data_IF_893239094587
#
_entry.id   IF_893239094587
#
_cell.length_a   1.000
_cell.length_b   1.000
_cell.length_c   1.000
_cell.angle_alpha   90.00
_cell.angle_beta   90.00
_cell.angle_gamma   90.00
#
_symmetry.space_group_name_H-M   'P 1'
#
loop_
_entity.id
_entity.type
_entity.pdbx_description
1 polymer ?
#
# COMPACT_ATOMS: atom_id res chain seq x y z
N UNK A 1 36.02 -8.73 17.27
CA UNK A 1 36.91 -10.02 17.88
C UNK A 1 37.77 -10.02 18.98
N UNK A 2 39.09 -9.08 18.83
CA UNK A 2 39.74 -8.44 19.79
C UNK A 2 39.04 -8.02 20.84
N UNK A 3 38.44 -7.03 20.77
CA UNK A 3 37.33 -6.28 21.88
C UNK A 3 36.33 -7.28 22.18
N UNK A 4 35.59 -8.34 21.90
CA UNK A 4 35.22 -9.87 22.78
C UNK A 4 36.05 -10.45 23.41
N UNK A 5 37.23 -10.76 23.33
CA UNK A 5 38.48 -11.22 24.13
C UNK A 5 39.00 -10.27 24.86
N UNK A 6 38.86 -9.49 25.16
CA UNK A 6 40.07 -8.95 25.89
C UNK A 6 40.47 -8.96 27.42
N UNK A 7 38.82 -9.44 27.83
CA UNK A 7 38.92 -10.04 29.40
C UNK A 7 39.68 -11.09 29.64
N UNK A 8 39.53 -12.02 28.67
CA UNK A 8 40.54 -13.15 28.76
C UNK A 8 41.82 -13.48 27.90
N UNK A 9 42.20 -12.65 27.11
CA UNK A 9 43.06 -12.18 26.63
C UNK A 9 43.88 -11.01 26.42
N UNK A 10 45.54 -11.05 26.46
CA UNK A 10 45.96 -10.26 26.41
C UNK A 10 45.87 -9.40 24.97
N UNK A 11 45.71 -8.14 24.67
CA UNK A 11 45.13 -7.59 23.89
C UNK A 11 47.06 -7.70 22.57
N UNK A 12 47.61 -7.22 23.01
CA UNK A 12 49.05 -7.30 22.37
C UNK A 12 49.01 -8.84 21.65
N UNK A 13 49.25 -9.42 22.62
CA UNK A 13 49.37 -11.40 22.12
C UNK A 13 47.80 -11.36 20.98
N UNK A 14 46.88 -11.13 21.00
CA UNK A 14 45.47 -11.01 19.98
C UNK A 14 45.66 -10.25 18.95
N UNK A 15 46.65 -8.88 18.75
CA UNK A 15 47.08 -8.76 17.97
C UNK A 15 48.24 -9.51 17.12
N UNK A 16 49.13 -9.59 17.63
CA UNK A 16 50.61 -10.33 17.47
C UNK A 16 49.34 -11.65 16.49
N UNK A 17 48.70 -12.37 17.07
CA UNK A 17 47.93 -13.82 16.17
C UNK A 17 47.53 -13.33 15.08
N UNK A 18 46.80 -12.06 15.06
CA UNK A 18 45.78 -11.84 13.98
C UNK A 18 46.57 -10.92 12.89
N UNK A 19 47.85 -10.58 13.39
CA UNK A 19 48.71 -9.72 12.34
C UNK A 19 48.43 -8.35 12.18
N UNK A 20 48.15 -8.03 13.52
CA UNK A 20 47.56 -5.98 13.34
C UNK A 20 48.23 -5.26 13.79
N UNK A 21 48.53 -4.46 13.56
CA UNK A 21 49.42 -3.46 14.86
C UNK A 21 48.75 -3.27 15.73
N UNK A 22 49.03 -3.01 16.94
CA UNK A 22 48.63 -2.92 18.63
C UNK A 22 48.54 -1.39 18.84
N UNK A 23 49.52 -0.49 18.21
CA UNK A 23 49.28 0.94 18.18
C UNK A 23 47.98 1.22 17.15
N UNK A 24 47.40 0.28 16.47
CA UNK A 24 46.43 1.00 15.46
C UNK A 24 45.31 0.17 15.79
N UNK A 25 45.20 -0.76 16.49
CA UNK A 25 44.00 -1.34 17.34
C UNK A 25 43.92 -0.26 18.56
N UNK A 26 44.39 0.33 19.44
CA UNK A 26 44.24 1.27 20.32
C UNK A 26 43.89 2.88 19.81
N UNK A 27 44.44 3.00 18.68
CA UNK A 27 43.91 4.46 17.65
C UNK A 27 42.29 3.95 17.32
N UNK A 28 41.94 2.83 16.75
CA UNK A 28 40.90 2.83 15.91
C UNK A 28 39.93 2.45 17.26
N UNK A 29 40.14 1.89 18.71
CA UNK A 29 39.22 1.99 19.67
C UNK A 29 38.85 2.88 20.56
N UNK A 30 39.72 4.05 20.50
CA UNK A 30 39.40 5.49 20.63
C UNK A 30 38.83 6.48 19.94
N UNK A 31 38.62 6.08 18.55
CA UNK A 31 38.37 6.56 17.74
C UNK A 31 36.79 7.25 17.70
N UNK A 32 36.83 8.59 17.58
CA UNK A 32 35.20 8.65 17.90
C UNK A 32 34.35 8.60 16.33
N UNK A 33 33.51 8.21 16.12
CA UNK A 33 32.00 7.86 15.29
C UNK A 33 32.50 8.75 14.21
N UNK A 34 32.82 8.33 12.96
CA UNK A 34 32.83 9.39 11.84
C UNK A 34 31.51 9.73 11.74
N UNK A 35 31.79 11.18 10.68
CA UNK A 35 30.15 11.54 10.45
C UNK A 35 29.15 10.83 9.77
N UNK A 36 29.93 9.74 9.43
CA UNK A 36 28.69 9.07 8.27
C UNK A 36 28.18 8.03 9.33
N UNK A 37 28.68 7.74 10.47
CA UNK A 37 28.34 6.75 11.23
C UNK A 37 27.65 7.36 12.06
N UNK A 38 27.60 8.45 13.17
CA UNK A 38 26.81 9.28 13.33
C UNK A 38 25.24 9.48 12.81
N UNK A 39 25.55 10.03 11.08
CA UNK A 39 24.10 10.16 10.49
C UNK A 39 23.18 8.97 9.90
N UNK A 40 24.32 7.85 9.94
CA UNK A 40 23.60 6.24 9.79
C UNK A 40 23.05 5.96 11.22
N UNK A 41 23.48 6.32 12.46
CA UNK A 41 22.67 6.18 13.56
C UNK A 41 21.76 6.85 13.67
N UNK A 42 21.31 8.29 13.06
CA UNK A 42 20.30 9.24 13.00
C UNK A 42 18.76 8.68 12.38
N UNK A 43 19.72 7.92 10.74
CA UNK A 43 18.65 7.42 9.67
C UNK A 43 18.00 6.68 10.18
N UNK A 44 19.08 5.41 10.88
CA UNK A 44 18.31 4.35 11.94
C UNK A 44 17.26 4.71 12.53
N UNK A 45 17.29 5.71 13.68
CA UNK A 45 16.09 5.84 14.51
C UNK A 45 14.91 6.22 13.51
N UNK A 46 15.24 7.17 12.61
CA UNK A 46 14.03 7.26 11.49
C UNK A 46 13.04 6.07 10.94
N UNK A 47 14.30 4.94 10.66
CA UNK A 47 13.70 4.13 9.81
C UNK A 47 13.35 3.01 11.11
N UNK A 48 13.34 2.84 12.62
CA UNK A 48 12.70 2.51 13.70
C UNK A 48 11.09 2.97 13.75
N UNK A 49 11.32 4.03 14.04
CA UNK A 49 9.95 5.25 14.22
C UNK A 49 9.00 4.55 13.06
N UNK A 50 9.00 4.97 11.45
CA UNK A 50 8.27 4.37 10.42
C UNK A 50 8.12 3.14 10.60
N UNK A 51 8.99 2.05 11.07
CA UNK A 51 8.92 0.78 11.10
C UNK A 51 7.64 0.38 11.93
N UNK A 52 8.14 0.82 13.28
CA UNK A 52 7.04 0.99 14.34
C UNK A 52 5.52 1.39 13.74
N UNK A 53 5.53 2.67 13.48
CA UNK A 53 4.58 3.18 13.12
C UNK A 53 3.77 2.42 11.91
N UNK A 54 4.28 1.57 10.86
CA UNK A 54 4.22 0.83 10.18
C UNK A 54 3.58 -0.48 10.75
N UNK A 55 4.08 -0.65 11.55
CA UNK A 55 3.66 -2.34 12.61
C UNK A 55 4.08 -3.53 11.92
N UNK A 56 5.65 -2.60 11.22
CA UNK A 56 6.78 -3.44 10.73
C UNK A 56 6.32 -4.39 9.22
N UNK A 57 5.92 -3.20 8.74
CA UNK A 57 5.10 -3.95 7.54
C UNK A 57 6.13 -3.46 6.27
N UNK A 58 6.53 -2.64 6.58
CA UNK A 58 7.83 -1.69 5.53
C UNK A 58 9.02 -2.58 5.48
N UNK A 59 8.71 -3.11 3.86
CA UNK A 59 10.17 -3.25 3.42
C UNK A 59 11.16 -2.16 3.17
N UNK A 60 12.76 -2.45 2.76
CA UNK A 60 13.56 -1.83 2.05
C UNK A 60 12.76 -0.55 1.37
N UNK A 61 12.32 -0.93 0.06
CA UNK A 61 11.39 -0.21 -0.97
C UNK A 61 10.50 1.04 -0.41
N UNK A 62 9.39 0.51 -0.15
CA UNK A 62 8.85 1.63 1.09
C UNK A 62 9.45 2.41 1.85
N UNK A 63 9.67 1.50 2.69
CA UNK A 63 11.01 2.54 4.15
C UNK A 63 11.15 3.64 3.14
N UNK A 64 12.03 3.62 1.84
CA UNK A 64 13.03 4.47 1.31
C UNK A 64 11.93 5.75 0.80
N UNK A 65 10.93 5.56 0.19
CA UNK A 65 9.73 5.53 -0.32
C UNK A 65 9.10 6.61 1.43
N UNK A 66 8.82 6.23 2.61
CA UNK A 66 8.52 7.11 3.47
C UNK A 66 9.27 7.93 4.22
N UNK A 67 10.84 7.72 3.75
CA UNK A 67 11.62 8.42 4.56
C UNK A 67 12.10 10.06 3.11
N UNK A 68 11.60 9.58 2.09
CA UNK A 68 11.63 10.82 1.15
C UNK A 68 10.85 11.35 1.63
N UNK A 69 9.57 11.16 1.81
CA UNK A 69 8.12 12.10 1.95
C UNK A 69 8.50 12.70 3.42
N UNK A 70 8.85 12.11 4.16
CA UNK A 70 10.23 12.81 5.50
C UNK A 70 11.11 13.95 5.18
N UNK A 71 11.65 13.88 3.74
CA UNK A 71 12.22 15.36 3.83
C UNK A 71 13.59 14.49 3.96
N UNK A 72 14.20 13.14 3.78
CA UNK A 72 15.71 12.23 4.32
C UNK A 72 16.35 12.08 2.85
N UNK A 73 16.80 12.22 2.65
CA UNK A 73 18.13 11.95 1.59
C UNK A 73 18.87 10.62 2.13
N UNK A 74 18.18 9.33 1.40
CA UNK A 74 19.51 8.37 1.44
C UNK A 74 19.44 7.62 0.46
N UNK A 75 20.13 6.57 -0.14
CA UNK A 75 20.14 5.37 -1.18
C UNK A 75 19.50 4.27 -0.88
N UNK A 76 18.36 3.47 -1.70
CA UNK A 76 17.70 2.56 -1.45
C UNK A 76 18.46 1.25 -0.74
N UNK A 77 19.86 1.56 -1.19
CA UNK A 77 20.67 0.27 -0.66
C UNK A 77 21.60 0.76 0.49
N UNK A 78 21.26 1.77 1.03
CA UNK A 78 21.46 2.84 2.28
C UNK A 78 20.85 2.04 3.21
N UNK A 79 19.48 2.13 3.23
CA UNK A 79 18.36 2.01 3.96
C UNK A 79 17.99 0.70 3.66
N UNK A 80 18.46 -0.62 2.71
CA UNK A 80 18.13 -1.77 2.85
C UNK A 80 19.42 -2.26 3.56
N UNK A 81 20.63 -2.05 3.99
CA UNK A 81 21.81 -2.22 4.60
C UNK A 81 21.46 -1.85 6.21
N UNK A 82 21.06 -0.58 6.73
CA UNK A 82 20.63 -0.19 7.63
C UNK A 82 19.92 -1.15 8.22
N UNK A 83 18.82 -1.59 7.63
CA UNK A 83 17.26 -2.30 8.30
C UNK A 83 18.13 -3.64 8.50
N UNK A 84 18.90 -4.19 7.56
CA UNK A 84 19.62 -5.59 7.76
C UNK A 84 20.49 -5.44 8.99
N UNK A 85 21.18 -4.86 8.92
CA UNK A 85 22.20 -4.15 10.51
C UNK A 85 21.41 -4.54 11.80
N UNK A 86 19.71 -3.86 11.63
CA UNK A 86 18.52 -3.96 12.81
C UNK A 86 18.11 -5.27 12.60
N UNK A 87 17.71 -5.98 11.97
CA UNK A 87 16.87 -6.93 11.59
C UNK A 87 15.94 -6.81 11.47
N UNK A 88 15.30 -5.65 10.76
CA UNK A 88 14.45 -5.21 10.53
C UNK A 88 13.59 -5.58 9.29
N UNK A 89 12.58 -6.26 8.49
CA UNK A 89 12.30 -6.67 7.73
C UNK A 89 10.79 -6.18 7.30
N UNK A 90 10.49 -6.14 6.50
CA UNK A 90 9.18 -5.72 5.72
C UNK A 90 8.33 -7.65 5.71
N UNK A 91 7.32 -7.44 5.85
CA UNK A 91 5.97 -8.47 5.49
C UNK A 91 6.34 -9.39 3.86
N UNK A 92 6.69 -10.70 4.28
CA UNK A 92 7.23 -11.07 2.63
C UNK A 92 5.47 -10.80 1.64
N UNK A 93 5.70 -11.01 0.25
CA UNK A 93 4.55 -10.83 -0.38
C UNK A 93 4.70 -12.56 -0.23
N UNK A 94 3.46 -13.61 -0.28
CA UNK A 94 2.95 -15.01 -0.32
C UNK A 94 3.56 -14.91 -1.96
N UNK A 95 4.11 -15.85 -2.56
CA UNK A 95 4.31 -16.30 -3.47
C UNK A 95 2.50 -16.34 -4.15
N UNK A 96 2.32 -15.91 -5.27
CA UNK A 96 1.13 -16.08 -6.32
C UNK A 96 1.23 -17.79 -6.81
N UNK A 97 0.21 -17.84 -6.72
CA UNK A 97 -0.01 -19.33 -7.16
C UNK A 97 -0.92 -18.42 -8.49
N UNK A 98 -0.74 -18.94 -9.83
CA UNK A 98 -0.96 -18.86 -10.66
C UNK A 98 -2.60 -19.49 -11.01
N UNK A 99 -3.76 -18.95 -11.02
CA UNK A 99 -5.07 -19.30 -11.01
C UNK A 99 -5.32 -18.88 -12.31
N UNK A 100 -5.18 -19.58 -13.22
CA UNK A 100 -5.75 -19.48 -14.82
C UNK A 100 -7.18 -19.30 -14.70
N UNK A 101 -7.88 -18.76 -15.08
CA UNK A 101 -9.04 -18.07 -15.41
C UNK A 101 -9.74 -18.89 -16.71
N UNK A 102 -10.38 -19.53 -16.35
CA UNK A 102 -11.10 -20.53 -17.53
C UNK A 102 -12.00 -19.63 -17.90
N UNK A 103 -12.39 -19.01 -19.46
CA UNK A 103 -13.01 -18.57 -20.37
C UNK A 103 -14.71 -19.33 -20.68
N UNK A 104 -15.54 -17.95 -19.51
CA UNK A 104 -16.80 -18.56 -19.37
C UNK A 104 -18.07 -17.76 -20.32
N UNK A 105 -18.84 -18.47 -20.82
CA UNK A 105 -19.74 -17.54 -21.56
C UNK A 105 -20.62 -16.45 -21.21
N UNK A 106 -20.22 -15.43 -21.69
CA UNK A 106 -21.59 -14.08 -20.95
C UNK A 106 -22.69 -14.37 -20.95
N UNK A 107 -23.60 -14.24 -20.21
CA UNK A 107 -24.83 -14.39 -20.12
C UNK A 107 -25.65 -13.04 -20.56
N UNK A 108 -26.61 -12.65 -21.21
CA UNK A 108 -27.33 -11.56 -21.67
C UNK A 108 -27.61 -10.75 -20.50
N UNK A 109 -27.01 -9.10 -20.27
CA UNK A 109 -26.96 -8.37 -18.88
C UNK A 109 -26.15 -7.22 -19.18
N UNK A 110 -25.71 -6.58 -18.36
CA UNK A 110 -24.87 -5.01 -18.48
C UNK A 110 -23.59 -5.51 -19.10
N UNK A 111 -23.23 -4.64 -19.81
CA UNK A 111 -22.33 -5.07 -20.31
C UNK A 111 -20.55 -4.96 -19.37
N UNK A 112 -19.36 -5.54 -19.81
CA UNK A 112 -18.29 -5.43 -19.30
C UNK A 112 -17.60 -4.02 -20.55
N UNK A 113 -17.49 -3.10 -19.73
CA UNK A 113 -16.93 -1.64 -20.34
C UNK A 113 -15.67 -1.17 -19.99
N UNK A 114 -14.97 -2.03 -19.20
CA UNK A 114 -13.85 -1.70 -18.39
C UNK A 114 -12.69 -2.74 -19.59
N UNK A 115 -13.59 -3.97 -19.93
CA UNK A 115 -12.53 -5.37 -21.00
C UNK A 115 -11.23 -5.63 -20.42
N UNK A 116 -10.79 -5.30 -19.47
CA UNK A 116 -9.61 -5.10 -18.33
C UNK A 116 -8.55 -4.43 -18.80
N UNK A 117 -9.36 -2.68 -19.48
CA UNK A 117 -8.42 -2.02 -19.50
C UNK A 117 -8.46 -1.17 -18.16
N UNK A 118 -7.70 -1.58 -17.46
CA UNK A 118 -7.41 -1.05 -15.71
C UNK A 118 -6.86 0.64 -16.13
N UNK A 119 -6.35 1.05 -17.50
CA UNK A 119 -6.15 2.39 -17.27
C UNK A 119 -6.75 3.79 -17.25
N UNK A 120 -6.48 4.70 -16.29
CA UNK A 120 -7.49 5.54 -16.67
C UNK A 120 -6.93 7.06 -16.64
N UNK A 121 -6.66 7.72 -17.84
CA UNK A 121 -5.71 8.89 -18.04
C UNK A 121 -5.86 10.41 -17.22
N UNK A 122 -7.30 10.60 -16.37
CA UNK A 122 -7.50 11.24 -15.91
C UNK A 122 -7.96 10.54 -14.82
N UNK A 123 -8.11 11.69 -13.15
CA UNK A 123 -8.93 11.14 -11.87
C UNK A 123 -10.66 11.16 -12.49
N UNK A 124 -11.37 10.45 -11.63
CA UNK A 124 -13.18 10.15 -11.60
C UNK A 124 -13.64 10.08 -13.36
N UNK A 125 -12.90 8.95 -13.84
CA UNK A 125 -13.27 9.06 -15.06
C UNK A 125 -13.84 7.31 -15.01
N UNK A 126 -13.10 5.75 -14.13
CA UNK A 126 -12.81 5.08 -14.11
C UNK A 126 -12.86 4.71 -12.41
N UNK A 127 -13.52 3.85 -12.09
CA UNK A 127 -14.07 3.61 -10.85
C UNK A 127 -14.02 2.13 -10.96
N UNK A 128 -13.81 1.09 -9.43
CA UNK A 128 -13.97 -0.30 -9.45
C UNK A 128 -14.29 -0.16 -8.24
N UNK A 129 -15.10 -1.19 -7.71
CA UNK A 129 -15.90 -1.49 -6.54
C UNK A 129 -15.89 -3.17 -6.26
N UNK A 130 -15.74 -3.28 -4.86
CA UNK A 130 -15.51 -5.37 -4.12
C UNK A 130 -16.04 -5.07 -2.86
N UNK A 131 -16.24 -6.04 -2.13
CA UNK A 131 -16.82 -6.93 -1.20
C UNK A 131 -15.40 -7.19 -0.70
N UNK A 132 -15.20 -7.39 0.47
CA UNK A 132 -14.08 -8.33 1.43
C UNK A 132 -14.98 -8.65 2.57
N UNK A 133 -14.68 -9.41 3.30
CA UNK A 133 -15.23 -10.09 4.28
C UNK A 133 -14.10 -10.41 5.79
N UNK A 134 -14.10 -9.79 6.78
CA UNK A 134 -13.29 -9.23 7.95
C UNK A 134 -13.71 -10.54 9.16
N UNK A 135 -13.37 -11.19 9.58
CA UNK A 135 -13.70 -11.78 10.64
C UNK A 135 -13.47 -11.44 12.40
N UNK A 136 -14.25 -11.28 13.08
CA UNK A 136 -14.19 -10.31 14.05
C UNK A 136 -14.38 -11.30 15.23
N UNK A 137 -14.89 -11.43 17.01
CA UNK A 137 -14.88 -11.59 17.64
C UNK A 137 -16.38 -11.58 17.91
N UNK A 138 -17.37 -10.93 17.55
CA UNK A 138 -18.17 -10.80 17.41
C UNK A 138 -19.33 -11.21 16.26
N UNK A 139 -18.66 -11.71 14.93
CA UNK A 139 -18.78 -11.99 13.67
C UNK A 139 -18.31 -11.72 12.81
N UNK A 140 -18.74 -11.73 11.41
CA UNK A 140 -18.14 -11.11 10.26
C UNK A 140 -18.52 -9.69 10.11
N UNK A 141 -17.64 -8.84 9.54
CA UNK A 141 -17.90 -7.52 9.14
C UNK A 141 -17.48 -7.63 7.24
N UNK A 142 -18.44 -7.17 6.62
CA UNK A 142 -18.05 -6.65 5.42
C UNK A 142 -17.76 -5.24 5.44
N UNK A 143 -16.84 -5.13 4.14
CA UNK A 143 -16.07 -3.69 3.69
C UNK A 143 -16.50 -3.86 2.19
N UNK A 144 -17.01 -2.71 1.58
CA UNK A 144 -17.41 -2.60 0.63
C UNK A 144 -16.08 -1.02 0.03
N UNK A 145 -15.55 -0.91 -0.64
CA UNK A 145 -14.63 -0.20 -1.30
C UNK A 145 -14.92 0.49 -2.65
N UNK A 146 -15.06 1.56 -3.34
CA UNK A 146 -14.54 2.07 -4.14
C UNK A 146 -13.46 2.71 -4.47
N UNK A 147 -13.02 2.26 -5.47
CA UNK A 147 -10.95 2.96 -5.91
C UNK A 147 -11.13 3.59 -7.20
N UNK A 148 -10.50 4.49 -6.81
CA UNK A 148 -10.31 5.16 -8.41
C UNK A 148 -9.36 4.75 -9.31
N UNK A 149 -9.33 4.29 -10.79
CA UNK A 149 -8.13 3.82 -11.36
C UNK A 149 -7.03 4.76 -11.57
N UNK A 150 -7.28 5.94 -11.53
CA UNK A 150 -6.26 6.66 -12.13
C UNK A 150 -4.98 6.88 -10.91
N UNK A 151 -5.52 7.34 -9.93
CA UNK A 151 -4.95 7.43 -8.55
C UNK A 151 -4.38 5.92 -7.46
N UNK A 152 -5.21 5.12 -7.77
CA UNK A 152 -5.92 4.04 -7.40
C UNK A 152 -5.66 4.44 -5.70
N UNK A 153 -6.68 5.42 -5.26
CA UNK A 153 -7.00 6.08 -3.79
C UNK A 153 -8.23 5.05 -3.39
N UNK A 154 -8.68 4.97 -2.71
CA UNK A 154 -10.26 4.60 -1.81
C UNK A 154 -11.09 5.87 -1.80
N UNK A 155 -11.75 6.20 -2.76
CA UNK A 155 -12.60 7.40 -3.12
C UNK A 155 -14.01 7.27 -2.03
N UNK A 156 -14.12 6.12 -1.75
CA UNK A 156 -15.69 5.62 -1.65
C UNK A 156 -15.52 3.91 -0.48
N UNK A 157 -16.05 4.17 0.69
CA UNK A 157 -16.71 3.25 0.92
C UNK A 157 -17.10 3.07 2.45
N UNK A 158 -17.96 1.78 2.48
CA UNK A 158 -18.80 1.57 3.86
C UNK A 158 -18.54 -0.09 4.65
N UNK A 159 -19.00 -0.05 5.96
CA UNK A 159 -18.28 -1.06 6.28
C UNK A 159 -20.25 -1.64 7.35
N UNK A 160 -20.40 -2.83 7.34
CA UNK A 160 -21.56 -3.74 7.70
C UNK A 160 -21.50 -4.93 8.36
N UNK A 161 -22.20 -4.93 9.14
CA UNK A 161 -21.81 -6.61 9.37
C UNK A 161 -23.17 -7.53 8.47
N UNK A 162 -23.80 -7.34 7.75
CA UNK A 162 -24.41 -7.66 6.61
C UNK A 162 -23.69 -7.16 5.24
N UNK A 163 -23.70 -8.30 4.25
CA UNK A 163 -23.82 -7.92 2.91
C UNK A 163 -24.50 -7.19 1.93
N UNK A 164 -25.33 -5.78 2.33
CA UNK A 164 -26.62 -6.15 1.88
C UNK A 164 -26.43 -4.90 0.60
N UNK A 165 -27.72 -4.54 -0.33
CA UNK A 165 -27.35 -3.57 -1.04
C UNK A 165 -27.51 -2.43 -0.45
N UNK A 166 -27.77 -1.87 1.00
CA UNK A 166 -27.71 -0.85 1.22
C UNK A 166 -26.25 -0.47 1.72
N UNK A 167 -25.31 -1.75 1.94
CA UNK A 167 -23.77 -1.32 2.19
C UNK A 167 -23.10 -1.33 0.73
N UNK A 168 -23.24 -2.02 -0.17
CA UNK A 168 -23.11 -0.87 -1.60
C UNK A 168 -23.20 0.51 -2.22
N UNK A 169 -24.61 0.59 -1.61
CA UNK A 169 -25.19 2.10 -1.95
C UNK A 169 -24.65 3.10 -1.05
N UNK A 170 -24.13 2.64 0.18
CA UNK A 170 -23.55 3.75 1.01
C UNK A 170 -22.23 4.01 0.68
N UNK A 171 -21.30 2.89 0.41
CA UNK A 171 -19.56 3.00 -0.51
C UNK A 171 -19.72 3.42 -1.43
N UNK A 172 -20.74 4.18 -2.48
CA UNK A 172 -20.91 4.84 -4.12
C UNK A 172 -21.19 6.18 -3.06
N UNK A 173 -22.35 5.85 -2.71
CA UNK A 173 -22.59 7.55 -1.96
C UNK A 173 -21.61 8.66 -1.22
N UNK A 174 -20.53 7.42 -0.40
CA UNK A 174 -19.45 8.52 -0.43
C UNK A 174 -18.41 9.09 -1.36
N UNK A 175 -18.42 8.12 -2.43
CA UNK A 175 -17.58 8.45 -3.53
C UNK A 175 -18.02 9.67 -4.09
N UNK A 176 -19.50 9.73 -4.32
CA UNK A 176 -20.52 10.73 -5.03
C UNK A 176 -20.05 12.15 -4.58
N UNK A 177 -19.93 11.99 -3.36
CA UNK A 177 -19.73 13.22 -2.15
C UNK A 177 -18.34 13.74 -2.16
N UNK A 178 -17.79 12.91 -2.87
CA UNK A 178 -16.20 13.25 -2.69
C UNK A 178 -15.75 13.52 -4.02
N UNK A 179 -16.77 13.55 -4.83
CA UNK A 179 -16.13 13.61 -6.29
C UNK A 179 -16.43 15.25 -7.10
N UNK A 180 -15.76 15.75 -7.37
CA UNK A 180 -15.41 17.29 -7.94
C UNK A 180 -15.62 17.50 -9.47
N UNK A 181 -15.61 16.04 -10.15
CA UNK A 181 -16.22 16.20 -11.28
C UNK A 181 -17.87 15.61 -12.09
N UNK A 182 -18.47 16.35 -13.11
CA UNK A 182 -19.69 16.00 -13.12
C UNK A 182 -20.15 15.41 -14.62
N UNK A 183 -18.98 15.26 -15.29
CA UNK A 183 -18.58 14.16 -15.80
C UNK A 183 -19.07 12.60 -15.86
N UNK A 184 -19.57 11.55 -17.02
CA UNK A 184 -20.03 10.44 -16.42
C UNK A 184 -18.84 9.55 -15.73
N UNK A 185 -18.54 8.70 -15.03
CA UNK A 185 -17.64 7.59 -14.09
C UNK A 185 -18.07 6.20 -14.87
N UNK A 186 -17.59 5.56 -15.44
CA UNK A 186 -17.55 4.51 -15.20
C UNK A 186 -17.43 3.69 -13.92
N UNK A 187 -18.56 2.76 -13.54
CA UNK A 187 -18.37 2.31 -12.50
C UNK A 187 -18.41 0.63 -12.43
N UNK A 188 -17.42 -0.03 -12.47
CA UNK A 188 -17.48 -1.19 -12.73
C UNK A 188 -16.82 -2.36 -11.34
N UNK A 189 -18.29 -3.30 -11.28
CA UNK A 189 -18.75 -4.36 -10.22
C UNK A 189 -18.27 -5.97 -10.55
N UNK A 190 -18.33 -6.96 -10.12
CA UNK A 190 -18.68 -7.74 -10.19
C UNK A 190 -19.89 -8.24 -10.19
N UNK A 191 -20.72 -9.56 -10.40
CA UNK A 191 -22.19 -9.74 -10.72
C UNK A 191 -22.96 -10.17 -9.38
N UNK A 192 -21.98 -9.64 -8.53
CA UNK A 192 -22.98 -9.98 -6.86
C UNK A 192 -24.25 -9.08 -6.80
N UNK A 193 -25.50 -9.89 -5.64
CA UNK A 193 -26.31 -9.93 -6.11
C UNK A 193 -26.82 -8.35 -5.79
N UNK A 194 -26.05 -7.91 -4.59
CA UNK A 194 -26.05 -6.64 -4.29
C UNK A 194 -25.63 -5.78 -5.24
N UNK A 195 -24.82 -5.65 -6.37
CA UNK A 195 -24.82 -4.66 -7.40
C UNK A 195 -25.84 -5.21 -8.73
N UNK A 196 -26.70 -5.76 -8.60
CA UNK A 196 -27.58 -6.33 -9.76
C UNK A 196 -28.57 -5.39 -9.10
N UNK A 197 -29.18 -5.01 -7.87
CA UNK A 197 -30.04 -5.00 -7.01
C UNK A 197 -30.70 -3.34 -8.07
N UNK A 198 -32.13 -3.17 -8.34
CA UNK A 198 -32.67 -2.11 -8.66
C UNK A 198 -32.62 -1.18 -7.94
N UNK A 199 -32.43 -0.96 -7.15
CA UNK A 199 -32.04 0.05 -6.06
C UNK A 199 -30.75 0.76 -6.18
N UNK A 200 -29.90 -0.13 -6.28
CA UNK A 200 -28.17 0.18 -6.67
C UNK A 200 -28.27 0.78 -8.40
N UNK A 201 -29.01 0.05 -9.27
CA UNK A 201 -28.64 0.69 -10.59
C UNK A 201 -29.00 2.12 -10.72
N UNK A 202 -30.77 2.25 -9.74
CA UNK A 202 -31.20 3.46 -9.54
C UNK A 202 -30.21 4.17 -9.38
N UNK A 203 -29.57 4.23 -8.51
CA UNK A 203 -29.22 5.28 -7.61
C UNK A 203 -27.83 5.31 -8.94
N UNK A 204 -27.11 4.36 -9.10
CA UNK A 204 -26.00 4.87 -9.75
C UNK A 204 -25.98 5.93 -11.21
N UNK A 205 -27.63 5.43 -11.89
CA UNK A 205 -28.09 6.18 -13.04
C UNK A 205 -28.15 7.89 -12.74
N UNK A 206 -29.17 7.80 -11.23
CA UNK A 206 -29.49 9.29 -10.53
C UNK A 206 -28.28 10.05 -10.22
N UNK A 207 -27.01 9.63 -10.28
CA UNK A 207 -25.62 9.80 -10.14
C UNK A 207 -25.02 9.87 -11.10
N UNK A 208 -24.64 9.83 -12.69
CA UNK A 208 -24.27 9.91 -13.25
C UNK A 208 -23.60 8.90 -13.69
N UNK A 209 -23.57 7.55 -13.40
CA UNK A 209 -22.52 6.68 -12.84
C UNK A 209 -22.97 5.73 -13.67
N UNK A 210 -21.84 5.11 -14.54
CA UNK A 210 -22.04 4.14 -16.22
C UNK A 210 -21.98 2.33 -15.06
N UNK A 211 -22.92 2.25 -15.09
CA UNK A 211 -22.81 1.13 -14.56
C UNK A 211 -22.26 -0.46 -15.82
N UNK A 212 -21.20 -1.10 -15.15
CA UNK A 212 -19.87 -2.02 -16.01
C UNK A 212 -19.98 -3.16 -14.81
N UNK A 213 -20.10 -4.46 -15.68
CA UNK A 213 -19.86 -5.55 -15.17
C UNK A 213 -19.36 -6.57 -15.46
N UNK A 214 -18.35 -7.24 -14.45
CA UNK A 214 -17.55 -7.87 -15.21
C UNK A 214 -17.97 -9.44 -15.81
N UNK A 215 -17.75 -10.14 -16.79
CA UNK A 215 -18.27 -11.34 -17.46
C UNK A 215 -18.34 -12.52 -16.33
N UNK A 216 -18.87 -13.45 -16.22
CA UNK A 216 -19.31 -14.40 -15.54
C UNK A 216 -18.19 -15.29 -15.70
N UNK A 217 -17.68 -15.34 -14.00
CA UNK A 217 -16.11 -16.20 -13.73
C UNK A 217 -15.02 -15.70 -14.17
N UNK A 218 -14.82 -14.54 -14.61
CA UNK A 218 -13.58 -13.72 -15.00
C UNK A 218 -13.55 -12.81 -13.27
N UNK A 219 -12.81 -13.35 -12.69
CA UNK A 219 -12.57 -12.86 -11.40
C UNK A 219 -11.28 -11.67 -11.28
N UNK A 220 -10.62 -11.98 -12.38
CA UNK A 220 -9.38 -11.20 -12.79
C UNK A 220 -9.97 -9.40 -13.60
N UNK A 221 -11.14 -9.75 -13.87
CA UNK A 221 -11.66 -7.78 -13.72
C UNK A 221 -11.94 -7.38 -12.95
N UNK A 222 -11.47 -7.21 -11.90
CA UNK A 222 -11.42 -6.49 -10.77
C UNK A 222 -10.22 -6.33 -9.69
N UNK A 223 -8.73 -7.05 -10.55
CA UNK A 223 -7.47 -6.72 -10.37
C UNK A 223 -6.77 -5.58 -9.64
N UNK A 224 -7.60 -4.52 -9.18
CA UNK A 224 -7.53 -3.23 -8.61
C UNK A 224 -7.60 -3.42 -7.03
N UNK A 225 -9.11 -3.81 -6.63
CA UNK A 225 -9.66 -4.27 -6.00
C UNK A 225 -8.36 -5.68 -4.62
N UNK A 226 -8.74 -6.19 -5.87
CA UNK A 226 -7.87 -7.40 -5.33
C UNK A 226 -6.34 -7.14 -4.59
N UNK A 227 -5.81 -6.09 -5.22
CA UNK A 227 -4.15 -5.82 -5.05
C UNK A 227 -4.59 -4.96 -3.94
N UNK A 228 -5.36 -3.80 -3.55
CA UNK A 228 -5.62 -3.00 -2.35
C UNK A 228 -6.37 -4.19 -1.44
N UNK A 229 -7.28 -5.34 -1.54
CA UNK A 229 -7.77 -6.23 -0.29
C UNK A 229 -6.59 -6.66 0.05
N UNK A 230 -5.57 -7.74 -1.11
CA UNK A 230 -4.54 -7.77 -0.67
C UNK A 230 -3.44 -7.31 0.20
N UNK A 231 -3.54 -6.05 0.02
CA UNK A 231 -2.38 -5.46 0.89
C UNK A 231 -3.11 -4.85 2.51
N UNK A 232 -4.46 -4.50 2.35
CA UNK A 232 -5.31 -4.35 3.54
C UNK A 232 -5.09 -5.58 4.64
N UNK A 233 -5.12 -6.72 3.95
CA UNK A 233 -5.40 -7.98 4.91
C UNK A 233 -4.14 -8.17 4.80
N UNK A 234 -3.42 -8.23 3.80
CA UNK A 234 -1.30 -8.47 4.73
C UNK A 234 -1.29 -7.63 5.57
N UNK A 235 -1.41 -6.46 5.91
CA UNK A 235 -0.62 -5.56 6.64
C UNK A 235 -1.44 -5.23 7.98
N UNK A 236 -2.51 -5.56 8.03
CA UNK A 236 -3.61 -5.53 8.93
C UNK A 236 -4.50 -6.41 9.62
N UNK A 237 -5.46 -6.77 8.93
CA UNK A 237 -6.09 -8.50 8.82
C UNK A 237 -5.86 -9.31 9.54
N UNK A 238 -4.90 -10.03 8.88
CA UNK A 238 -4.29 -10.89 9.42
C UNK A 238 -3.22 -11.04 10.46
N UNK A 239 -2.59 -10.16 10.72
CA UNK A 239 -2.10 -9.76 11.97
C UNK A 239 -2.28 -9.41 13.72
N UNK A 240 -4.03 -8.73 13.04
CA UNK A 240 -4.93 -8.12 14.20
C UNK A 240 -6.00 -9.50 14.78
N UNK A 241 -5.65 -9.88 15.69
CA UNK A 241 -7.51 -10.32 15.94
C UNK A 241 -8.26 -9.33 16.42
N UNK A 242 -9.51 -8.89 15.86
CA UNK A 242 -10.48 -8.07 16.35
C UNK A 242 -11.70 -8.52 17.30
N UNK A 243 -11.34 -8.08 18.91
CA UNK A 243 -12.31 -8.74 19.85
C UNK A 243 -14.24 -8.24 18.88
N UNK A 244 -14.23 -7.12 18.29
CA UNK A 244 -14.89 -6.47 18.12
C UNK A 244 -15.46 -6.01 16.57
N UNK A 245 -16.40 -5.72 16.40
CA UNK A 245 -17.02 -5.15 15.02
C UNK A 245 -16.41 -3.55 14.70
N UNK A 246 -16.39 -2.70 16.50
CA UNK A 246 -15.79 -1.47 15.92
C UNK A 246 -14.06 -1.10 16.15
N UNK A 247 -13.55 -2.18 16.51
CA UNK A 247 -12.12 -2.58 16.61
C UNK A 247 -11.75 -2.87 14.95
N UNK A 248 -12.35 -3.21 14.51
CA UNK A 248 -12.14 -3.91 13.66
C UNK A 248 -12.30 -2.70 12.37
N UNK A 249 -13.55 -1.79 12.73
CA UNK A 249 -13.92 -0.42 11.67
C UNK A 249 -12.74 0.50 11.92
N UNK A 250 -12.43 0.63 13.39
CA UNK A 250 -11.46 1.73 13.59
C UNK A 250 -10.14 1.37 12.74
N UNK A 251 -9.58 0.43 12.46
CA UNK A 251 -8.32 0.03 12.00
C UNK A 251 -8.45 0.01 10.39
N UNK A 252 -9.84 -0.60 10.17
CA UNK A 252 -9.64 -0.01 8.31
C UNK A 252 -9.71 1.40 8.31
N UNK A 253 -10.79 2.11 9.28
CA UNK A 253 -10.82 3.40 8.87
C UNK A 253 -9.59 3.97 8.76
N UNK A 254 -8.61 3.75 9.91
CA UNK A 254 -7.23 4.04 9.77
C UNK A 254 -6.32 3.89 8.59
N UNK A 255 -6.46 2.59 8.56
CA UNK A 255 -5.38 2.15 7.09
C UNK A 255 -5.86 2.72 5.57
N UNK A 256 -7.16 2.94 5.84
CA UNK A 256 -7.64 4.15 4.23
C UNK A 256 -7.19 5.02 4.75
N UNK A 257 -7.56 6.22 5.39
CA UNK A 257 -7.78 7.36 5.24
C UNK A 257 -6.47 7.94 5.80
N UNK A 258 -5.56 7.06 6.80
CA UNK A 258 -4.52 7.39 7.24
C UNK A 258 -2.92 6.94 6.67
N UNK A 259 -3.34 5.78 5.94
CA UNK A 259 -2.09 5.57 5.41
C UNK A 259 -2.16 4.98 4.09
N UNK A 260 -3.68 4.22 3.21
CA UNK A 260 -3.65 4.21 2.10
C UNK A 260 -3.76 5.43 1.15
N UNK A 261 -4.84 6.32 1.51
CA UNK A 261 -5.25 7.39 0.37
C UNK A 261 -3.88 8.61 0.32
N UNK A 262 -3.33 9.33 1.72
CA UNK A 262 -2.33 10.12 1.92
C UNK A 262 -1.45 9.26 1.01
N UNK A 263 -0.53 7.80 1.08
CA UNK A 263 0.51 7.24 0.25
C UNK A 263 0.41 7.68 -0.93
N UNK A 264 -1.06 6.77 -1.49
CA UNK A 264 -1.14 7.28 -2.69
C UNK A 264 -1.58 8.85 -3.67
N UNK A 265 -1.81 9.76 -2.61
CA UNK A 265 -1.36 11.21 -3.42
C UNK A 265 0.11 11.60 -3.46
N UNK A 266 0.91 11.34 -2.72
CA UNK A 266 2.19 11.72 -2.45
C UNK A 266 2.83 11.16 -3.83
N UNK A 267 2.19 9.85 -3.98
CA UNK A 267 2.76 9.16 -5.26
C UNK A 267 2.36 9.36 -6.83
N UNK A 268 0.97 10.00 -6.49
CA UNK A 268 0.71 10.87 -8.10
C UNK A 268 1.55 11.83 -8.04
N UNK A 269 1.90 12.69 -6.62
CA UNK A 269 1.86 14.26 -7.25
C UNK A 269 3.74 14.12 -7.80
N UNK A 270 4.38 13.20 -7.29
CA UNK A 270 5.72 12.42 -7.39
C UNK A 270 5.64 12.25 -8.81
N UNK A 271 4.85 11.38 -9.97
CA UNK A 271 4.60 11.43 -10.86
C UNK A 271 4.34 12.34 -11.69
N UNK A 272 3.18 13.30 -11.62
CA UNK A 272 3.49 14.47 -12.30
C UNK A 272 4.54 15.49 -12.01
N UNK A 273 5.06 15.56 -11.41
CA UNK A 273 6.19 16.42 -11.34
C UNK A 273 7.70 15.77 -12.16
N UNK A 274 7.55 14.37 -12.31
CA UNK A 274 8.79 13.75 -13.34
C UNK A 274 8.29 13.79 -14.75
N UNK A 275 6.86 13.91 -14.84
CA UNK A 275 6.32 14.11 -16.22
C UNK A 275 6.13 15.74 -16.84
N UNK A 276 6.36 16.38 -15.71
CA UNK A 276 5.85 18.11 -16.02
C UNK A 276 7.55 18.50 -16.14
N UNK A 277 8.51 17.47 -15.46
CA UNK A 277 10.69 18.21 -15.34
C UNK A 277 10.57 17.49 -17.59
N UNK A 278 10.20 16.50 -17.61
CA UNK A 278 10.17 15.81 -18.65
C UNK A 278 9.76 16.65 -19.98
N UNK A 279 8.75 17.44 -19.83
CA UNK A 279 8.09 17.82 -20.52
C UNK A 279 8.85 19.19 -21.40
N UNK A 280 9.74 19.68 -20.18
CA UNK A 280 10.09 21.05 -20.88
C UNK A 280 11.21 20.81 -21.59
N UNK A 281 10.74 21.89 -22.56
CA UNK A 281 12.16 20.98 -24.06
C UNK A 281 13.23 22.12 -23.52
N UNK A 282 13.88 21.59 -23.99
CA UNK A 282 15.85 21.54 -23.21
C UNK A 282 16.39 22.91 -24.42
N UNK A 283 15.68 23.76 -23.38
CA UNK A 283 16.72 25.62 -23.78
C UNK A 283 17.91 25.07 -24.17
N UNK A 284 18.52 24.77 -25.62
CA UNK A 284 20.10 24.71 -25.99
C UNK A 284 20.15 26.21 -26.39
N UNK A 285 20.93 26.66 -25.09
CA UNK A 285 21.51 27.83 -25.41
C UNK A 285 23.08 28.02 -26.78
N UNK A 286 22.56 28.19 -27.45
CA UNK A 286 23.45 28.72 -28.48
C UNK A 286 24.62 29.64 -27.85
#
# INVERSE_FOLDING_TARGET
MIERCRDEFPVRLMCRCLKVSASGYYDWSKRLPSARDCDNQRLLGRIRELHEDSRGTLGAGRMHEDLADAGETASLNRVARLMAVDGLQGWPRPKRRGQRAQPTLTPPGVRNLLERDFTALEPETKWVTDITELKTGEGKLYLCIVLDLFDQRVVGWSMHHRQDRQMVIRAVQTAVWQRQGSDPVILHSDRGSQFRSRDYQNYLKGNGLVCSMSAVGHCGDNAACEGFFGLLKRERIYRTKYPTLDAARADVFEYIERRHNPRMRRRNAKQDLKFSTLSQPSVVSG
#
